data_IF_879888134886
#
_entry.id   IF_879888134886
#
_cell.length_a   1.000
_cell.length_b   1.000
_cell.length_c   1.000
_cell.angle_alpha   90.00
_cell.angle_beta   90.00
_cell.angle_gamma   90.00
#
_symmetry.space_group_name_H-M   'P 1'
#
loop_
_entity.id
_entity.type
_entity.pdbx_description
1 polymer ?
#
# COMPACT_ATOMS: atom_id res chain seq x y z
N UNK A 1 -10.06 41.55 -23.82
CA UNK A 1 -9.75 40.68 -24.39
C UNK A 1 -9.82 39.22 -24.11
N UNK A 2 -11.00 38.12 -24.55
CA UNK A 2 -10.52 36.66 -24.22
C UNK A 2 -9.82 35.92 -25.48
N UNK A 3 -8.82 35.04 -24.80
CA UNK A 3 -8.05 34.11 -25.81
C UNK A 3 -8.92 33.02 -25.45
N UNK A 4 -9.45 32.74 -26.63
CA UNK A 4 -10.43 31.24 -26.83
C UNK A 4 -9.56 30.48 -26.85
N UNK A 5 -9.43 29.21 -26.06
CA UNK A 5 -8.01 28.24 -26.49
C UNK A 5 -8.86 26.55 -26.98
N UNK A 6 -8.69 26.90 -28.42
CA UNK A 6 -9.46 25.58 -29.06
C UNK A 6 -8.31 24.28 -28.57
N UNK A 7 -9.23 23.35 -28.18
CA UNK A 7 -8.58 21.90 -28.08
C UNK A 7 -8.55 21.19 -29.16
N UNK A 8 -7.38 21.10 -29.63
CA UNK A 8 -7.18 19.87 -31.08
C UNK A 8 -7.68 18.77 -30.67
N UNK A 9 -8.41 17.65 -31.08
CA UNK A 9 -8.59 16.38 -30.93
C UNK A 9 -7.40 15.66 -32.11
N UNK A 10 -6.54 15.08 -31.73
CA UNK A 10 -5.61 13.62 -32.14
C UNK A 10 -6.55 12.33 -32.26
N UNK A 11 -6.97 12.34 -33.43
CA UNK A 11 -7.54 10.72 -33.49
C UNK A 11 -5.99 9.72 -34.31
N UNK A 12 -5.53 9.28 -33.64
CA UNK A 12 -4.36 8.18 -34.53
C UNK A 12 -5.16 7.32 -35.01
N UNK A 13 -5.48 6.73 -36.46
CA UNK A 13 -5.37 6.07 -36.65
C UNK A 13 -3.78 4.87 -36.81
N UNK A 14 -4.65 3.85 -36.15
CA UNK A 14 -2.94 2.56 -36.03
C UNK A 14 -3.43 1.81 -37.22
N UNK A 15 -2.50 1.49 -38.24
CA UNK A 15 -2.74 0.58 -39.28
C UNK A 15 -2.42 -0.69 -38.97
N UNK A 16 -3.13 -1.74 -38.63
CA UNK A 16 -2.23 -3.14 -38.82
C UNK A 16 -2.07 -3.51 -40.08
N UNK A 17 -0.85 -3.91 -39.96
CA UNK A 17 -0.13 -5.00 -41.11
C UNK A 17 -0.66 -6.52 -40.65
N UNK A 18 -1.17 -6.93 -41.39
CA UNK A 18 -1.00 -8.34 -41.39
C UNK A 18 0.19 -9.13 -42.02
N UNK A 19 0.38 -10.13 -41.57
CA UNK A 19 1.74 -10.61 -42.17
C UNK A 19 0.70 -12.18 -42.10
N UNK A 20 0.72 -12.49 -43.34
CA UNK A 20 0.17 -14.21 -43.70
C UNK A 20 1.16 -14.83 -43.42
N UNK A 21 0.98 -16.09 -42.70
CA UNK A 21 1.68 -17.51 -42.61
C UNK A 21 1.12 -18.33 -42.73
N UNK A 22 0.52 -19.28 -43.50
CA UNK A 22 0.26 -20.49 -43.56
C UNK A 22 0.69 -22.07 -42.91
N UNK A 23 -0.02 -22.33 -41.87
CA UNK A 23 0.70 -22.88 -41.83
C UNK A 23 -0.07 -23.89 -40.34
N UNK A 24 -0.89 -25.03 -40.51
CA UNK A 24 -1.47 -26.23 -39.61
C UNK A 24 -2.81 -25.33 -38.55
N UNK A 25 -3.75 -25.78 -38.91
CA UNK A 25 -5.09 -25.92 -37.86
C UNK A 25 -5.21 -26.47 -36.65
N UNK A 26 -5.20 -25.45 -35.85
CA UNK A 26 -5.43 -26.35 -34.30
C UNK A 26 -6.29 -24.66 -34.20
N UNK A 27 -7.53 -24.12 -34.53
CA UNK A 27 -8.20 -23.47 -33.96
C UNK A 27 -8.77 -23.36 -32.22
N UNK A 28 -8.08 -22.65 -31.65
CA UNK A 28 -8.55 -22.55 -30.22
C UNK A 28 -8.69 -20.53 -30.47
N UNK A 29 -9.74 -20.20 -30.24
CA UNK A 29 -10.49 -19.19 -30.25
C UNK A 29 -9.88 -18.33 -29.25
N UNK A 30 -8.99 -17.16 -29.48
CA UNK A 30 -8.70 -16.70 -28.84
C UNK A 30 -10.04 -15.97 -27.80
N UNK A 31 -10.64 -15.98 -26.74
CA UNK A 31 -11.44 -15.22 -25.96
C UNK A 31 -11.05 -14.26 -25.38
N UNK A 32 -11.11 -12.76 -26.65
CA UNK A 32 -11.05 -11.67 -26.35
C UNK A 32 -12.24 -11.24 -25.29
N UNK A 33 -11.40 -11.41 -23.84
CA UNK A 33 -11.77 -11.02 -22.77
C UNK A 33 -12.24 -9.57 -22.93
N UNK A 34 -13.09 -8.84 -23.31
CA UNK A 34 -12.77 -7.25 -23.53
C UNK A 34 -12.58 -6.97 -21.78
N UNK A 35 -11.68 -5.77 -21.73
CA UNK A 35 -11.47 -4.62 -20.42
C UNK A 35 -12.65 -5.04 -19.80
N UNK A 36 -12.63 -5.48 -17.98
CA UNK A 36 -13.63 -4.91 -17.40
C UNK A 36 -13.82 -3.62 -17.61
N UNK A 37 -14.85 -3.04 -17.40
CA UNK A 37 -15.61 -2.27 -17.93
C UNK A 37 -15.89 -1.81 -15.92
N UNK A 38 -15.12 -1.35 -15.60
CA UNK A 38 -15.04 -0.65 -13.89
C UNK A 38 -16.37 0.71 -13.89
N UNK A 39 -17.36 0.04 -13.08
CA UNK A 39 -18.61 1.48 -12.85
C UNK A 39 -17.87 2.32 -12.36
N UNK A 40 -18.00 3.67 -13.37
CA UNK A 40 -17.66 5.28 -12.52
C UNK A 40 -18.29 4.87 -10.93
N UNK A 41 -17.47 5.11 -10.33
CA UNK A 41 -17.69 4.98 -8.66
C UNK A 41 -17.65 6.96 -8.56
N UNK A 42 -19.21 6.98 -8.24
CA UNK A 42 -19.59 8.26 -7.94
C UNK A 42 -18.37 9.16 -6.82
N UNK A 43 -17.94 10.25 -7.32
CA UNK A 43 -16.91 11.35 -6.55
C UNK A 43 -17.47 11.55 -5.06
N UNK A 44 -18.97 11.40 -5.08
CA UNK A 44 -20.03 11.26 -3.53
C UNK A 44 -20.29 10.04 -3.39
N UNK A 45 -20.25 9.91 -2.32
CA UNK A 45 -21.35 8.19 -2.09
C UNK A 45 -22.33 8.61 -1.94
N UNK A 46 -23.56 8.19 -2.36
CA UNK A 46 -24.80 7.92 -2.13
C UNK A 46 -24.90 7.41 -0.36
N UNK A 47 -25.66 8.59 0.15
CA UNK A 47 -26.44 7.72 1.66
C UNK A 47 -27.75 7.56 1.81
N UNK A 48 -27.43 6.46 2.75
CA UNK A 48 -28.78 5.85 2.55
C UNK A 48 -28.84 5.58 4.34
N UNK A 49 -30.04 4.65 4.78
CA UNK A 49 -30.44 4.96 6.30
C UNK A 49 -30.00 3.12 6.20
N UNK A 50 -29.52 2.89 7.60
CA UNK A 50 -29.42 1.48 7.75
C UNK A 50 -30.08 0.22 7.69
N UNK A 51 -31.51 0.89 7.81
CA UNK A 51 -32.52 -0.25 7.13
C UNK A 51 -32.67 -0.55 5.74
N UNK A 52 -32.47 0.61 5.08
CA UNK A 52 -32.43 0.17 3.49
C UNK A 52 -31.72 -0.50 2.84
N UNK A 53 -30.63 -1.14 3.79
CA UNK A 53 -29.99 -2.02 3.56
C UNK A 53 -29.73 -3.09 4.42
N UNK A 54 -30.62 -3.50 4.84
CA UNK A 54 -31.04 -4.21 6.25
C UNK A 54 -30.07 -4.21 7.42
N UNK A 55 -29.76 -3.03 7.91
CA UNK A 55 -28.94 -2.85 9.04
C UNK A 55 -29.44 -2.72 9.89
N UNK A 56 -29.35 -3.16 11.19
CA UNK A 56 -29.72 -2.84 12.44
C UNK A 56 -29.42 -1.11 13.19
N UNK A 57 -30.08 -0.52 13.04
CA UNK A 57 -29.75 1.01 13.67
C UNK A 57 -29.23 1.08 14.64
N UNK A 58 -29.92 0.60 15.56
CA UNK A 58 -29.42 0.44 17.21
C UNK A 58 -28.26 -0.53 17.61
N UNK A 59 -28.02 -1.54 17.01
CA UNK A 59 -26.82 -1.82 16.64
C UNK A 59 -25.61 -1.39 16.51
N UNK A 60 -25.68 -0.63 15.32
CA UNK A 60 -24.95 0.31 14.46
C UNK A 60 -24.47 1.34 15.09
N UNK A 61 -25.47 2.01 16.07
CA UNK A 61 -25.01 2.86 17.43
C UNK A 61 -24.32 2.79 18.25
N UNK A 62 -25.02 1.17 18.66
CA UNK A 62 -24.17 0.43 20.02
C UNK A 62 -22.65 0.51 19.52
N UNK A 63 -22.16 0.21 18.41
CA UNK A 63 -21.14 -0.05 18.19
C UNK A 63 -20.39 1.04 17.65
N UNK A 64 -20.59 2.14 17.08
CA UNK A 64 -19.96 3.59 17.11
C UNK A 64 -19.80 4.02 18.60
N UNK A 65 -20.90 4.34 19.34
CA UNK A 65 -20.59 4.62 20.73
C UNK A 65 -19.79 3.66 21.38
N UNK A 66 -19.18 2.72 21.32
CA UNK A 66 -18.04 1.77 22.03
C UNK A 66 -16.96 2.31 21.33
N UNK A 67 -16.76 2.40 20.05
CA UNK A 67 -16.10 2.77 19.48
C UNK A 67 -15.27 4.51 19.48
N UNK A 68 -16.01 4.85 19.59
CA UNK A 68 -15.79 6.58 20.12
C UNK A 68 -16.04 7.00 21.11
N UNK A 69 -16.14 5.88 22.46
CA UNK A 69 -16.04 6.33 24.23
C UNK A 69 -14.46 6.80 24.38
N UNK A 70 -14.34 7.68 25.37
CA UNK A 70 -12.76 7.91 25.80
C UNK A 70 -11.75 7.15 25.80
N UNK A 71 -10.88 7.19 25.11
CA UNK A 71 -9.64 6.21 25.57
C UNK A 71 -9.07 4.81 23.98
N UNK A 72 -10.09 5.30 23.34
CA UNK A 72 -10.38 4.36 22.31
C UNK A 72 -9.86 5.10 20.89
N UNK A 73 -9.14 6.44 21.23
CA UNK A 73 -8.25 7.11 20.28
C UNK A 73 -9.14 7.10 18.68
N UNK A 74 -10.54 6.64 18.50
CA UNK A 74 -10.85 6.40 17.22
C UNK A 74 -11.22 7.81 17.06
N UNK A 75 -11.33 8.85 15.94
CA UNK A 75 -11.31 9.76 15.37
C UNK A 75 -12.29 10.37 13.87
N UNK A 76 -12.30 8.98 13.32
CA UNK A 76 -13.20 8.70 12.46
C UNK A 76 -13.88 7.17 12.08
N UNK A 77 -14.81 7.16 11.58
CA UNK A 77 -15.18 5.81 11.38
C UNK A 77 -16.38 6.02 10.23
N UNK A 78 -16.50 4.62 9.20
CA UNK A 78 -17.64 4.79 8.28
C UNK A 78 -18.08 3.84 8.14
N UNK A 79 -19.41 3.49 7.84
CA UNK A 79 -20.35 2.34 7.52
C UNK A 79 -20.76 2.09 6.06
N UNK A 80 -19.81 1.54 4.64
CA UNK A 80 -20.31 1.31 3.75
C UNK A 80 -20.69 0.22 3.24
N UNK A 81 -22.12 0.41 2.51
CA UNK A 81 -22.29 -1.19 2.51
C UNK A 81 -23.48 -0.87 1.15
N UNK A 82 -22.96 -2.04 0.08
CA UNK A 82 -23.88 -2.19 -1.62
C UNK A 82 -23.48 -1.05 -2.10
N UNK A 83 -22.25 -0.10 -1.95
CA UNK A 83 -22.16 0.79 -2.42
C UNK A 83 -22.43 2.16 -2.13
N UNK A 84 -22.77 1.98 -1.07
CA UNK A 84 -23.60 3.06 -0.38
C UNK A 84 -23.12 3.75 1.40
N UNK A 85 -23.05 4.73 1.42
CA UNK A 85 -22.28 5.24 2.58
C UNK A 85 -24.06 5.22 3.90
N UNK A 86 -23.56 4.36 4.75
CA UNK A 86 -24.73 4.15 5.89
C UNK A 86 -24.84 4.80 7.38
N UNK A 87 -23.10 5.27 7.90
CA UNK A 87 -22.98 5.69 8.74
C UNK A 87 -21.66 6.24 8.60
N UNK A 88 -21.80 7.28 9.40
CA UNK A 88 -20.18 8.25 9.42
C UNK A 88 -20.26 9.20 10.80
N UNK A 89 -18.90 9.30 11.29
CA UNK A 89 -18.75 9.87 12.73
C UNK A 89 -17.46 9.61 12.60
N UNK A 90 -17.58 11.50 13.34
CA UNK A 90 -15.89 12.38 13.26
C UNK A 90 -15.83 12.88 14.91
N UNK A 91 -14.92 12.86 15.02
CA UNK A 91 -14.41 13.51 16.99
C UNK A 91 -13.19 13.73 16.66
N UNK A 92 -12.47 15.18 17.26
CA UNK A 92 -11.74 15.22 18.15
C UNK A 92 -10.95 14.39 19.22
N UNK A 93 -9.67 14.74 19.28
CA UNK A 93 -8.86 13.91 20.67
C UNK A 93 -9.88 13.91 22.20
N UNK A 94 -10.02 13.66 22.87
CA UNK A 94 -10.68 13.31 23.96
C UNK A 94 -9.46 13.82 25.47
N UNK A 95 -10.00 14.57 26.18
CA UNK A 95 -9.49 14.85 27.66
C UNK A 95 -8.17 13.94 28.09
N UNK A 96 -8.87 12.31 27.92
CA UNK A 96 -8.53 11.59 28.89
C UNK A 96 -7.65 10.53 27.97
N UNK A 97 -8.01 11.04 26.27
CA UNK A 97 -6.59 10.36 25.61
C UNK A 97 -5.64 11.54 25.13
N UNK A 98 -5.95 12.83 25.39
CA UNK A 98 -4.41 13.83 25.63
C UNK A 98 -3.93 13.42 26.52
N UNK A 99 -4.69 13.29 28.02
CA UNK A 99 -3.99 12.61 29.26
C UNK A 99 -2.68 12.03 29.14
N UNK A 100 -3.46 10.50 28.88
CA UNK A 100 -2.48 9.12 28.19
C UNK A 100 -1.13 10.03 27.44
N UNK A 101 -1.29 10.31 26.34
CA UNK A 101 -0.55 10.60 24.92
C UNK A 101 0.40 11.54 26.28
N UNK A 102 0.24 12.83 26.68
CA UNK A 102 1.10 13.64 26.94
C UNK A 102 1.88 13.51 27.94
N UNK A 103 1.54 12.35 28.99
CA UNK A 103 1.91 11.53 29.94
C UNK A 103 2.95 10.28 29.61
N UNK A 104 2.90 9.59 28.21
CA UNK A 104 3.76 8.68 27.57
C UNK A 104 4.73 9.48 26.65
N UNK A 105 4.58 10.76 26.23
CA UNK A 105 5.08 11.33 25.33
C UNK A 105 6.23 13.14 25.52
N UNK A 106 6.70 13.70 24.75
CA UNK A 106 7.25 14.78 24.46
C UNK A 106 5.91 15.77 24.28
N UNK A 107 5.15 15.30 23.62
CA UNK A 107 4.06 16.13 22.99
C UNK A 107 3.47 16.74 24.38
N UNK A 108 2.71 17.78 24.54
CA UNK A 108 2.12 18.27 25.42
C UNK A 108 0.61 18.41 25.26
N UNK A 109 -0.06 18.77 26.02
CA UNK A 109 -1.55 18.97 25.41
C UNK A 109 -2.26 20.12 24.73
N UNK A 110 -1.64 21.16 24.53
CA UNK A 110 -1.70 22.26 23.98
C UNK A 110 -1.42 22.06 22.24
N UNK A 111 -0.59 21.38 22.42
CA UNK A 111 0.01 20.60 20.78
C UNK A 111 -0.62 19.81 20.10
N UNK A 112 -1.48 18.81 20.88
CA UNK A 112 -2.36 17.62 20.81
C UNK A 112 -3.81 18.12 20.39
N UNK A 113 -3.79 19.09 21.18
CA UNK A 113 -5.46 19.93 21.25
C UNK A 113 -5.49 20.56 19.45
N UNK A 114 -4.43 21.25 19.25
CA UNK A 114 -3.89 21.62 18.20
C UNK A 114 -3.75 20.16 17.09
N UNK A 115 -3.57 19.16 16.95
CA UNK A 115 -3.03 18.52 15.78
C UNK A 115 -4.45 17.70 15.64
N UNK A 116 -5.33 17.71 17.08
CA UNK A 116 -6.10 16.62 16.34
C UNK A 116 -7.20 16.67 17.68
N UNK A 117 -7.46 18.22 17.77
CA UNK A 117 -8.74 18.99 18.45
C UNK A 117 -9.91 18.50 17.55
N UNK A 118 -10.42 19.25 16.63
CA UNK A 118 -11.08 18.97 15.65
C UNK A 118 -11.03 18.31 14.10
N UNK A 119 -12.00 17.28 14.43
CA UNK A 119 -11.38 16.32 13.20
C UNK A 119 -13.56 16.26 12.36
N UNK A 120 -13.55 16.09 11.10
CA UNK A 120 -14.91 16.23 10.11
C UNK A 120 -14.17 15.47 8.78
N UNK A 121 -15.17 15.60 7.91
CA UNK A 121 -14.64 14.46 6.80
C UNK A 121 -13.78 15.26 6.51
N UNK A 122 -13.55 15.99 6.17
CA UNK A 122 -12.80 16.95 5.57
C UNK A 122 -11.41 16.92 6.41
N UNK A 123 -11.11 16.51 7.06
CA UNK A 123 -9.77 16.71 7.84
C UNK A 123 -9.23 15.41 7.38
N UNK A 124 -8.03 15.96 6.80
CA UNK A 124 -6.31 14.59 6.77
C UNK A 124 -6.24 13.82 7.44
N UNK A 125 -5.73 12.68 7.25
CA UNK A 125 -5.13 11.97 8.27
C UNK A 125 -4.21 10.72 7.77
N UNK A 126 -2.94 10.63 8.50
CA UNK A 126 -2.01 10.28 8.09
C UNK A 126 -2.21 8.15 8.03
N UNK A 127 -2.54 8.09 6.92
CA UNK A 127 -3.12 6.19 6.82
C UNK A 127 -2.38 5.80 7.26
N UNK A 128 -0.62 5.89 7.57
CA UNK A 128 0.57 4.61 8.06
C UNK A 128 0.63 3.46 7.27
N UNK A 129 0.53 2.43 7.56
CA UNK A 129 0.84 1.21 7.05
C UNK A 129 -0.71 1.14 6.01
N UNK A 130 -1.65 1.25 6.34
CA UNK A 130 -3.38 1.35 5.51
C UNK A 130 -2.76 1.81 3.64
N UNK A 131 -1.87 2.35 3.63
CA UNK A 131 -1.22 3.11 2.34
C UNK A 131 -1.20 1.70 1.84
N UNK A 132 -0.29 0.71 2.40
CA UNK A 132 0.51 -0.68 1.80
C UNK A 132 -0.52 -1.08 0.78
N UNK A 133 -1.89 -0.77 1.27
CA UNK A 133 -2.93 -1.91 0.84
C UNK A 133 -3.62 -1.13 -1.07
N UNK A 134 -3.23 0.21 -0.83
CA UNK A 134 -3.66 1.10 -2.03
C UNK A 134 -2.25 0.50 -3.21
N UNK A 135 -1.11 0.74 -2.34
CA UNK A 135 0.14 0.26 -3.28
C UNK A 135 0.09 -1.50 -3.93
N UNK A 136 -1.11 -2.61 -3.50
CA UNK A 136 -0.81 -3.77 -3.90
C UNK A 136 -2.44 -3.62 -4.60
N UNK A 137 -3.48 -2.70 -4.74
CA UNK A 137 -4.02 -2.31 -5.76
C UNK A 137 -3.75 -1.96 -7.16
N UNK A 138 -3.09 -1.01 -6.97
CA UNK A 138 -1.97 -0.22 -7.78
C UNK A 138 -1.50 -1.06 -8.44
N UNK A 139 -0.85 -2.23 -7.81
CA UNK A 139 -0.04 -3.43 -8.88
C UNK A 139 -1.34 -4.48 -9.45
N UNK A 140 -2.28 -4.67 -8.60
CA UNK A 140 -3.32 -5.33 -9.07
C UNK A 140 -4.21 -4.49 -10.93
N UNK A 141 -4.14 -2.95 -10.79
CA UNK A 141 -4.98 -2.33 -11.87
C UNK A 141 -3.79 -2.57 -12.70
N UNK A 142 -2.36 -1.81 -12.47
CA UNK A 142 -1.10 -2.18 -13.49
C UNK A 142 -1.17 -3.39 -14.25
N UNK A 143 -1.40 -4.83 -13.44
CA UNK A 143 -1.52 -6.28 -14.31
C UNK A 143 -2.95 -6.13 -14.91
N UNK A 144 -3.63 -6.03 -14.53
CA UNK A 144 -5.36 -5.87 -15.68
C UNK A 144 -5.21 -5.33 -16.64
N UNK A 145 -4.69 -4.26 -16.94
CA UNK A 145 -3.81 -2.94 -17.92
C UNK A 145 -3.00 -3.61 -18.72
N UNK A 146 -2.28 -5.03 -18.39
CA UNK A 146 -1.11 -5.57 -19.39
C UNK A 146 -0.13 -4.50 -19.02
N UNK A 147 0.14 -3.66 -18.25
CA UNK A 147 1.33 -2.61 -17.42
C UNK A 147 2.42 -3.58 -17.06
N UNK A 148 1.92 -4.43 -16.11
CA UNK A 148 2.48 -5.61 -15.42
C UNK A 148 2.43 -7.00 -16.14
N UNK A 149 2.97 -7.72 -16.74
CA UNK A 149 2.27 -9.21 -17.36
C UNK A 149 1.96 -10.31 -16.36
N UNK A 150 2.48 -9.86 -14.95
CA UNK A 150 2.28 -11.09 -14.27
C UNK A 150 2.85 -10.80 -13.04
N UNK A 151 2.02 -10.54 -11.82
CA UNK A 151 2.53 -11.02 -10.27
C UNK A 151 3.24 -11.89 -10.22
N UNK A 152 3.21 -13.09 -11.14
CA UNK A 152 4.02 -14.17 -10.93
C UNK A 152 5.61 -14.21 -11.48
N UNK A 153 5.73 -13.27 -12.21
CA UNK A 153 7.18 -12.84 -13.04
C UNK A 153 8.35 -12.37 -12.05
N UNK A 154 9.34 -12.73 -12.56
CA UNK A 154 10.30 -11.71 -10.97
C UNK A 154 10.39 -10.09 -11.14
N UNK A 155 10.29 -9.67 -10.19
CA UNK A 155 10.50 -8.49 -10.22
C UNK A 155 11.50 -7.74 -10.62
N UNK A 156 12.73 -8.23 -10.74
CA UNK A 156 13.62 -7.77 -11.66
C UNK A 156 13.48 -7.50 -13.14
N UNK A 157 12.53 -7.90 -13.53
CA UNK A 157 12.63 -7.04 -15.29
C UNK A 157 12.03 -5.73 -14.98
N UNK A 158 11.67 -5.32 -13.58
CA UNK A 158 11.50 -3.77 -13.35
C UNK A 158 12.56 -3.34 -12.17
N UNK A 159 13.26 -3.88 -11.57
CA UNK A 159 14.40 -3.51 -10.63
C UNK A 159 15.83 -4.37 -11.32
N UNK A 160 16.24 -3.89 -12.25
CA UNK A 160 17.16 -4.44 -13.17
C UNK A 160 18.55 -4.59 -12.31
N UNK A 161 18.56 -3.76 -10.85
CA UNK A 161 19.72 -3.99 -10.19
C UNK A 161 19.56 -5.47 -9.60
N UNK A 162 18.49 -6.04 -9.72
CA UNK A 162 18.69 -7.36 -9.32
C UNK A 162 18.45 -8.39 -10.38
N UNK A 163 18.87 -8.52 -11.21
CA UNK A 163 19.01 -9.19 -12.94
C UNK A 163 20.31 -10.21 -12.58
N UNK A 164 21.42 -9.55 -11.97
CA UNK A 164 22.68 -10.71 -12.14
C UNK A 164 22.85 -11.13 -10.90
N UNK A 165 22.52 -11.24 -9.48
CA UNK A 165 22.01 -11.95 -8.80
C UNK A 165 20.88 -13.02 -8.06
N UNK A 166 20.77 -13.09 -6.80
CA UNK A 166 19.71 -14.74 -6.67
C UNK A 166 18.46 -13.60 -6.34
N UNK A 167 18.66 -11.98 -6.45
CA UNK A 167 17.23 -11.27 -6.16
C UNK A 167 16.44 -11.60 -7.62
N UNK A 168 16.96 -11.88 -8.20
CA UNK A 168 16.19 -12.10 -9.91
C UNK A 168 15.07 -13.47 -9.93
N UNK A 169 15.61 -14.12 -8.97
CA UNK A 169 14.15 -15.20 -8.08
C UNK A 169 13.05 -14.37 -7.20
N UNK A 170 12.91 -13.27 -6.74
CA UNK A 170 12.10 -12.86 -6.26
C UNK A 170 11.07 -12.15 -7.56
N UNK A 171 9.56 -12.74 -7.23
CA UNK A 171 8.42 -12.62 -7.64
C UNK A 171 7.94 -11.22 -7.56
N UNK A 172 7.43 -10.31 -8.32
CA UNK A 172 6.55 -9.61 -7.62
C UNK A 172 5.36 -9.57 -6.48
N UNK A 173 4.96 -10.76 -6.33
CA UNK A 173 3.44 -11.59 -5.56
C UNK A 173 4.70 -12.08 -4.29
N UNK A 174 5.89 -12.23 -4.27
CA UNK A 174 6.74 -12.67 -3.20
C UNK A 174 6.91 -11.17 -2.07
N UNK A 175 6.97 -10.17 -2.93
CA UNK A 175 6.80 -8.63 -2.47
C UNK A 175 5.70 -7.79 -1.89
N UNK A 176 4.54 -8.48 -2.64
CA UNK A 176 3.27 -8.29 -2.45
C UNK A 176 3.12 -8.93 -0.67
N UNK A 177 3.30 -10.33 -1.02
CA UNK A 177 3.23 -10.88 -0.03
C UNK A 177 4.14 -10.62 1.31
N UNK A 178 5.24 -10.04 1.69
CA UNK A 178 6.02 -9.54 2.36
C UNK A 178 7.14 -10.75 2.54
N UNK A 179 7.83 -12.16 1.75
CA UNK A 179 8.57 -13.00 1.82
C UNK A 179 9.31 -12.40 0.36
N UNK A 180 9.61 -11.41 0.08
CA UNK A 180 10.97 -11.13 -0.11
C UNK A 180 12.00 -11.50 -0.52
N UNK A 181 12.52 -11.66 1.07
CA UNK A 181 13.67 -12.32 1.67
C UNK A 181 14.87 -11.67 2.21
N UNK A 182 14.02 -10.22 1.73
CA UNK A 182 15.75 -8.73 2.10
C UNK A 182 15.89 -8.95 3.48
N UNK A 183 16.77 -8.78 3.51
CA UNK A 183 17.41 -8.59 5.30
C UNK A 183 16.49 -7.36 5.78
N UNK A 184 16.14 -7.21 7.02
CA UNK A 184 15.71 -6.50 7.51
C UNK A 184 16.32 -5.64 8.02
N UNK A 185 16.51 -4.13 8.08
CA UNK A 185 17.41 -3.02 8.35
C UNK A 185 17.06 -2.39 9.46
N UNK A 186 17.60 -1.93 10.77
CA UNK A 186 17.63 -1.06 11.81
C UNK A 186 18.36 -0.38 12.08
N UNK A 187 17.93 0.84 12.84
CA UNK A 187 18.79 2.16 13.19
C UNK A 187 19.41 2.12 14.78
N UNK A 188 20.83 1.89 14.35
CA UNK A 188 21.33 1.85 15.74
C UNK A 188 21.45 3.48 15.91
N UNK A 189 21.10 3.59 17.03
CA UNK A 189 20.98 4.79 17.85
C UNK A 189 22.39 5.51 18.49
N UNK A 190 23.03 4.09 19.12
CA UNK A 190 24.47 4.47 19.74
C UNK A 190 25.66 4.41 18.52
N UNK A 191 25.69 4.26 17.36
CA UNK A 191 26.41 4.17 16.71
C UNK A 191 25.77 5.03 15.50
N UNK A 192 24.66 5.59 15.44
CA UNK A 192 24.01 6.34 14.36
C UNK A 192 24.42 5.94 13.10
N UNK A 193 24.08 4.72 12.74
CA UNK A 193 23.88 3.85 11.48
C UNK A 193 22.68 3.16 11.53
N UNK A 194 23.04 2.56 10.24
CA UNK A 194 21.86 1.66 9.85
C UNK A 194 23.00 0.63 9.55
N UNK A 195 22.22 -0.91 10.30
CA UNK A 195 22.61 -2.29 10.08
C UNK A 195 21.29 -3.56 10.34
N UNK A 196 21.80 -4.64 9.31
CA UNK A 196 20.50 -5.45 9.84
C UNK A 196 20.58 -5.94 11.14
N UNK A 197 19.04 -5.75 11.33
CA UNK A 197 18.49 -6.18 12.84
C UNK A 197 19.03 -7.39 13.48
N UNK A 198 19.16 -7.29 15.21
CA UNK A 198 19.99 -8.11 15.50
C UNK A 198 19.28 -9.31 16.11
N UNK A 199 17.70 -8.79 16.36
CA UNK A 199 17.03 -9.52 17.95
C UNK A 199 15.69 -9.27 16.99
N UNK A 200 14.64 -9.86 17.88
CA UNK A 200 13.14 -10.08 17.28
C UNK A 200 12.73 -7.89 17.68
N UNK A 201 13.06 -7.39 19.16
CA UNK A 201 12.74 -6.62 19.60
C UNK A 201 13.26 -5.45 18.50
N UNK A 202 14.48 -5.39 17.71
CA UNK A 202 14.89 -4.37 16.38
C UNK A 202 13.61 -4.39 15.93
N UNK A 203 13.20 -3.08 16.41
CA UNK A 203 11.90 -2.48 15.23
C UNK A 203 12.34 -2.40 14.07
N UNK A 204 12.75 -3.53 13.15
CA UNK A 204 13.12 -3.18 11.65
C UNK A 204 12.27 -2.62 10.81
N UNK A 205 11.11 -2.82 10.85
CA UNK A 205 9.93 -2.69 10.09
C UNK A 205 10.06 -0.91 9.43
N UNK A 206 10.80 0.01 10.07
CA UNK A 206 10.09 1.33 10.25
C UNK A 206 11.50 2.58 10.15
N UNK A 207 12.37 2.13 11.17
CA UNK A 207 13.14 2.80 11.59
C UNK A 207 13.95 3.22 11.05
N UNK A 208 14.94 2.00 10.08
CA UNK A 208 15.23 2.67 8.94
C UNK A 208 15.04 3.25 7.53
N UNK A 209 14.08 3.14 6.88
CA UNK A 209 13.11 4.21 6.09
C UNK A 209 13.23 5.74 6.58
N UNK A 210 13.61 5.80 8.02
CA UNK A 210 12.73 7.06 8.42
C UNK A 210 14.31 7.60 8.38
N UNK A 211 15.34 6.99 8.93
CA UNK A 211 16.51 7.77 9.11
C UNK A 211 17.86 7.27 7.57
N UNK A 212 17.18 7.10 7.09
CA UNK A 212 17.84 6.46 5.53
C UNK A 212 17.62 8.13 4.68
N UNK A 213 18.85 8.58 3.96
CA UNK A 213 18.52 10.15 2.85
C UNK A 213 17.39 9.75 2.01
N UNK A 214 18.23 8.15 1.49
CA UNK A 214 17.88 7.61 -0.38
C UNK A 214 17.05 6.54 0.80
N UNK A 215 15.80 6.11 0.22
CA UNK A 215 15.32 5.47 0.91
C UNK A 215 14.78 4.32 0.24
N UNK A 216 14.80 4.76 -1.22
CA UNK A 216 14.54 3.49 -2.37
C UNK A 216 15.77 2.53 -2.49
N UNK A 217 16.63 3.59 -2.63
CA UNK A 217 17.65 3.05 -2.82
C UNK A 217 18.32 2.31 -1.71
N UNK A 218 18.18 2.22 -0.72
CA UNK A 218 18.78 1.22 0.49
C UNK A 218 17.48 0.51 0.13
N UNK A 219 16.23 0.10 0.25
CA UNK A 219 15.48 -0.83 -0.15
C UNK A 219 15.96 -1.95 -1.35
N UNK A 220 16.38 -0.84 -2.56
CA UNK A 220 16.33 -1.75 -3.63
C UNK A 220 18.09 -2.57 -3.61
N UNK A 221 19.18 -1.95 -2.82
CA UNK A 221 20.30 -2.26 -2.83
C UNK A 221 20.35 -3.18 -1.12
N UNK A 222 19.48 -3.73 -0.48
CA UNK A 222 19.46 -4.61 0.52
C UNK A 222 19.92 -6.15 -0.16
N UNK A 223 20.56 -6.89 0.77
CA UNK A 223 21.08 -8.06 0.80
C UNK A 223 19.57 -8.71 0.84
N UNK A 224 20.11 -10.51 0.01
CA UNK A 224 18.65 -11.57 0.88
C UNK A 224 19.71 -11.74 1.76
N UNK A 225 18.51 -12.14 3.07
CA UNK A 225 19.01 -13.28 4.25
C UNK A 225 19.35 -14.32 4.11
N UNK A 226 20.07 -14.76 4.15
CA UNK A 226 20.79 -16.09 5.20
C UNK A 226 20.01 -17.17 5.31
N UNK A 227 19.45 -18.11 4.26
CA UNK A 227 18.39 -19.07 4.69
C UNK A 227 18.58 -20.59 4.74
N UNK A 228 18.28 -21.56 5.81
CA UNK A 228 18.31 -22.51 6.27
C UNK A 228 19.01 -22.19 7.65
N UNK A 229 19.01 -21.03 8.44
CA UNK A 229 19.53 -21.11 9.36
C UNK A 229 19.35 -19.82 10.35
N UNK A 230 18.92 -19.95 11.52
CA UNK A 230 18.12 -19.44 12.63
C UNK A 230 19.05 -17.79 12.18
N UNK A 231 17.82 -16.87 12.13
CA UNK A 231 18.00 -15.64 11.92
C UNK A 231 17.13 -15.03 13.37
N UNK A 232 18.23 -14.40 14.22
CA UNK A 232 17.69 -13.43 15.30
C UNK A 232 16.57 -12.85 15.02
N UNK A 233 16.53 -12.53 14.37
CA UNK A 233 15.82 -11.08 14.04
C UNK A 233 14.11 -11.55 13.31
N UNK A 234 13.89 -12.40 13.18
CA UNK A 234 13.22 -13.69 12.81
C UNK A 234 12.66 -14.65 14.37
N UNK A 235 13.26 -15.29 14.28
CA UNK A 235 13.37 -16.18 15.51
C UNK A 235 14.69 -16.19 16.12
N UNK A 236 14.56 -16.57 17.88
CA UNK A 236 15.82 -16.94 18.51
C UNK A 236 15.84 -18.69 18.37
N UNK A 237 14.89 -19.83 17.71
CA UNK A 237 14.70 -20.59 17.86
C UNK A 237 14.77 -21.39 16.99
N UNK A 238 13.53 -20.75 15.64
CA UNK A 238 13.60 -21.56 14.42
C UNK A 238 14.22 -21.17 13.28
N UNK A 239 14.17 -22.13 12.31
CA UNK A 239 14.92 -21.91 11.03
C UNK A 239 14.48 -20.77 9.97
N UNK A 240 15.36 -19.78 9.75
CA UNK A 240 14.46 -18.72 8.72
C UNK A 240 14.55 -19.54 7.55
N UNK A 241 13.68 -19.73 6.69
CA UNK A 241 13.49 -20.29 5.11
C UNK A 241 13.03 -18.69 4.35
N UNK A 242 13.94 -18.81 3.14
CA UNK A 242 13.42 -17.73 2.26
C UNK A 242 12.10 -18.47 1.78
N UNK A 243 11.48 -17.31 1.83
CA UNK A 243 10.10 -17.32 1.69
C UNK A 243 9.41 -16.80 2.55
N UNK A 244 9.82 -17.45 3.80
CA UNK A 244 8.97 -16.98 4.99
C UNK A 244 8.71 -15.27 5.22
N UNK A 245 7.35 -14.91 5.89
CA UNK A 245 6.75 -13.95 6.28
C UNK A 245 7.63 -12.91 7.40
N UNK A 246 8.06 -11.80 6.50
CA UNK A 246 8.15 -10.73 7.54
C UNK A 246 7.79 -9.84 7.03
N UNK A 247 7.55 -8.92 8.05
CA UNK A 247 6.73 -7.53 7.63
C UNK A 247 8.03 -6.39 6.88
N UNK A 248 8.05 -5.72 5.89
CA UNK A 248 8.66 -4.91 5.16
C UNK A 248 7.93 -4.17 4.99
N UNK A 249 8.20 -2.35 4.90
CA UNK A 249 8.17 -1.23 4.44
C UNK A 249 9.10 -1.30 3.17
N UNK A 250 10.12 -1.58 3.30
CA UNK A 250 10.58 -1.68 1.81
C UNK A 250 9.92 -2.72 0.39
N UNK A 251 9.59 -3.66 1.02
CA UNK A 251 8.54 -4.42 0.33
C UNK A 251 7.56 -3.44 -0.71
N UNK A 252 6.83 -2.78 -0.14
CA UNK A 252 5.72 -1.91 -0.31
C UNK A 252 7.00 -0.21 -1.00
N UNK A 253 7.32 0.08 -0.52
CA UNK A 253 8.19 0.74 -1.67
C UNK A 253 8.52 0.71 -3.01
N UNK A 254 9.69 -0.85 -3.48
CA UNK A 254 9.90 -1.06 -4.00
C UNK A 254 8.59 -1.77 -5.08
N UNK A 255 7.60 -1.89 -4.60
CA UNK A 255 6.47 -2.19 -5.76
C UNK A 255 5.72 -0.87 -5.77
N UNK A 256 5.96 0.29 -5.22
CA UNK A 256 6.05 1.39 -5.58
C UNK A 256 6.59 2.03 -7.04
N UNK A 257 8.23 1.58 -7.07
CA UNK A 257 8.89 1.49 -8.10
C UNK A 257 8.71 1.14 -8.73
N UNK A 258 8.36 -0.01 -9.03
CA UNK A 258 7.88 -1.25 -9.62
C UNK A 258 6.44 -0.73 -10.63
N UNK A 259 5.44 0.00 -9.94
CA UNK A 259 4.66 0.17 -10.75
C UNK A 259 5.05 1.66 -11.74
N UNK A 260 6.26 2.50 -10.96
CA UNK A 260 6.78 3.64 -11.88
C UNK A 260 7.75 3.39 -12.87
N UNK A 261 8.15 1.77 -12.83
CA UNK A 261 8.99 1.64 -14.44
C UNK A 261 8.05 1.02 -15.40
N UNK A 262 7.10 0.09 -14.38
CA UNK A 262 6.03 -0.35 -15.69
C UNK A 262 5.46 0.86 -16.28
N UNK A 263 4.91 1.98 -15.63
CA UNK A 263 3.30 2.84 -16.02
C UNK A 263 4.34 4.02 -16.52
N UNK A 264 5.50 4.43 -16.01
CA UNK A 264 6.01 5.66 -16.01
C UNK A 264 5.02 7.25 -15.29
N UNK A 265 4.21 6.82 -14.12
CA UNK A 265 3.83 6.88 -13.67
C UNK A 265 4.22 6.87 -11.73
N UNK A 266 4.19 7.82 -10.95
CA UNK A 266 4.23 7.65 -9.43
C UNK A 266 3.14 7.07 -8.70
N UNK A 267 2.90 6.30 -7.61
CA UNK A 267 1.92 6.01 -7.18
C UNK A 267 0.71 7.55 -6.70
N UNK A 268 0.93 7.73 -6.81
CA UNK A 268 -0.21 9.43 -6.43
C UNK A 268 -0.42 9.88 -7.73
N UNK A 269 0.01 9.32 -9.17
CA UNK A 269 -0.42 9.87 -10.42
C UNK A 269 -0.97 8.52 -11.08
N UNK A 270 -0.72 7.50 -10.54
CA UNK A 270 -1.47 6.12 -11.33
C UNK A 270 -2.61 5.84 -10.81
#
# INVERSE_FOLDING_TARGET
MRKTTTRLNFFTLSILFFYSCSGGSNSSSLEIVEPAVFPEHPLIWEVTSPSSVNMNEVKLNTAFNYAFADGTFTQSAIVIKDGKLVHERYRGILEGEINSIASSTTLDAATLQFLFGDRDQQSLSSSWSSAKSFTSFLIGIAESQGLISSINNSASMYISEWANDQRSEITIKNILDMRSGLEPMCFDFANQNLRVCQNQSDSGSGGDIVYSDDQLSGCINRNLAESGVIQPWYSTTEIYMRGDFKYSNCDTMILGEIIFRATGQDVQTF
#
